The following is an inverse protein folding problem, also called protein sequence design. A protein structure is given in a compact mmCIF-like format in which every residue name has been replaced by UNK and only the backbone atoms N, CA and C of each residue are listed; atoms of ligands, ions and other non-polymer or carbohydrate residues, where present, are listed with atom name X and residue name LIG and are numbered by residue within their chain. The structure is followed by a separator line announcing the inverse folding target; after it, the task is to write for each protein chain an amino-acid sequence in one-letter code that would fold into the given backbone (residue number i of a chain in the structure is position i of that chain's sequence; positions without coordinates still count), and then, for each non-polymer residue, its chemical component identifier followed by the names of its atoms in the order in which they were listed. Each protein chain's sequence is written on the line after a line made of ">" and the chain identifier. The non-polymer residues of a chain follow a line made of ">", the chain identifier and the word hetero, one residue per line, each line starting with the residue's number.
data_IF_227963461968
#
_entry.id   IF_227963461968
#
_cell.length_a   1.000
_cell.length_b   1.000
_cell.length_c   1.000
_cell.angle_alpha   90.00
_cell.angle_beta   90.00
_cell.angle_gamma   90.00
#
_symmetry.space_group_name_H-M   'P 1'
#
loop_
_entity.id
_entity.type
_entity.pdbx_description
1 polymer ?
#
# COMPACT_ATOMS: atom_id res chain seq x y z
N UNK A 1 1.45 27.28 -11.59
CA UNK A 1 1.93 26.52 -12.34
C UNK A 1 2.00 25.03 -11.39
N UNK A 2 1.20 24.19 -11.12
CA UNK A 2 1.41 22.71 -10.84
C UNK A 2 1.77 21.77 -11.66
N UNK A 3 2.97 21.17 -11.73
CA UNK A 3 3.62 20.07 -12.79
C UNK A 3 3.03 19.27 -11.73
N UNK A 4 1.92 18.76 -12.69
CA UNK A 4 1.34 17.13 -11.85
C UNK A 4 2.17 16.31 -13.30
N UNK A 5 3.35 15.55 -12.24
CA UNK A 5 4.29 14.83 -12.85
C UNK A 5 2.86 13.41 -13.12
N UNK A 6 2.47 13.44 -14.46
CA UNK A 6 1.77 12.25 -14.85
C UNK A 6 2.70 11.16 -14.31
N UNK A 7 2.70 10.16 -13.34
CA UNK A 7 3.37 8.90 -13.36
C UNK A 7 3.21 7.90 -14.26
N UNK A 8 4.35 7.84 -14.91
CA UNK A 8 4.45 6.35 -16.13
C UNK A 8 3.37 5.12 -15.02
N UNK A 9 2.48 4.60 -15.79
CA UNK A 9 1.84 3.60 -15.20
C UNK A 9 2.50 2.43 -15.22
N UNK A 10 2.67 1.55 -13.65
CA UNK A 10 3.72 0.87 -13.82
C UNK A 10 3.12 -0.56 -14.43
N UNK A 11 2.80 -1.08 -15.54
CA UNK A 11 3.13 -2.28 -16.27
C UNK A 11 3.95 -3.25 -15.82
N UNK A 12 2.89 -4.53 -15.81
CA UNK A 12 3.73 -5.66 -15.51
C UNK A 12 5.35 -6.11 -16.54
N UNK A 13 6.13 -6.95 -16.04
CA UNK A 13 7.08 -7.33 -17.31
C UNK A 13 6.36 -8.12 -18.53
N UNK A 14 6.49 -7.40 -19.68
CA UNK A 14 6.02 -8.12 -20.89
C UNK A 14 6.69 -9.32 -20.87
N UNK A 15 6.28 -10.82 -21.64
CA UNK A 15 6.52 -12.00 -21.37
C UNK A 15 7.48 -12.28 -22.01
N UNK A 16 8.44 -11.20 -22.94
CA UNK A 16 9.79 -11.51 -23.02
C UNK A 16 10.85 -10.48 -22.29
N UNK A 17 10.22 -10.29 -21.47
CA UNK A 17 11.19 -9.11 -19.98
C UNK A 17 11.52 -10.20 -19.38
N UNK A 18 10.49 -11.53 -19.19
CA UNK A 18 10.57 -12.30 -18.00
C UNK A 18 12.05 -13.08 -17.79
N UNK A 19 12.36 -13.68 -16.82
CA UNK A 19 13.51 -14.14 -16.79
C UNK A 19 13.03 -15.91 -17.28
N UNK A 20 11.91 -16.33 -16.82
CA UNK A 20 11.24 -17.35 -16.64
C UNK A 20 10.19 -17.46 -17.75
N UNK A 21 10.44 -17.16 -19.30
CA UNK A 21 9.50 -17.12 -20.37
C UNK A 21 8.84 -18.49 -20.70
N UNK A 22 9.27 -19.83 -20.46
CA UNK A 22 8.86 -20.67 -21.27
C UNK A 22 7.64 -21.22 -19.74
N UNK A 23 7.44 -20.46 -18.85
CA UNK A 23 6.41 -20.76 -18.19
C UNK A 23 5.47 -20.43 -18.26
N UNK A 24 4.28 -20.45 -18.13
CA UNK A 24 3.04 -20.10 -18.56
C UNK A 24 2.43 -19.30 -17.42
N UNK A 25 1.52 -18.23 -17.39
CA UNK A 25 1.48 -17.37 -16.55
C UNK A 25 -0.13 -16.84 -17.23
N UNK A 26 -1.27 -16.55 -15.73
CA UNK A 26 -1.97 -15.53 -16.06
C UNK A 26 -1.95 -14.34 -16.49
N UNK A 27 -2.53 -14.16 -17.77
CA UNK A 27 -2.49 -12.59 -17.48
C UNK A 27 -3.26 -11.82 -16.96
N UNK A 28 -2.44 -10.27 -16.94
CA UNK A 28 -3.39 -9.67 -15.71
C UNK A 28 -3.28 -8.12 -16.38
N UNK A 29 -4.64 -7.46 -15.62
CA UNK A 29 -4.46 -5.91 -16.58
C UNK A 29 -3.42 -5.09 -15.90
N UNK A 30 -2.84 -4.23 -16.59
CA UNK A 30 -2.46 -3.07 -15.93
C UNK A 30 -2.78 -2.39 -14.32
N UNK A 31 -1.97 -1.63 -13.90
CA UNK A 31 -2.41 -1.14 -12.96
C UNK A 31 -3.02 0.39 -13.30
N UNK A 32 -3.85 0.95 -12.85
CA UNK A 32 -4.49 0.79 -11.47
C UNK A 32 -5.71 -0.31 -12.11
N UNK A 33 -5.76 -1.76 -11.07
CA UNK A 33 -6.51 -2.53 -11.36
C UNK A 33 -8.00 -2.83 -10.77
N UNK A 34 -9.12 -3.01 -11.14
CA UNK A 34 -10.16 -3.08 -10.24
C UNK A 34 -10.82 -4.73 -10.24
N UNK A 35 -9.81 -5.30 -10.61
CA UNK A 35 -9.84 -7.22 -11.00
C UNK A 35 -8.11 -8.05 -10.81
N UNK A 36 -8.72 -9.04 -9.77
CA UNK A 36 -7.32 -9.53 -10.09
C UNK A 36 -6.10 -8.87 -8.69
N UNK A 37 -6.92 -8.15 -7.48
CA UNK A 37 -6.05 -7.26 -6.52
C UNK A 37 -5.51 -7.90 -6.13
N UNK A 38 -4.07 -7.78 -5.48
CA UNK A 38 -2.72 -8.52 -4.73
C UNK A 38 -2.99 -7.39 -3.65
N UNK A 39 -3.53 -7.71 -2.60
CA UNK A 39 -3.11 -6.98 -1.82
C UNK A 39 -1.70 -7.77 -0.29
N UNK A 40 -0.61 -6.85 -0.01
CA UNK A 40 0.54 -7.62 0.33
C UNK A 40 0.62 -6.86 2.28
N UNK A 41 0.95 -8.04 3.00
CA UNK A 41 1.06 -7.25 4.34
C UNK A 41 2.72 -6.46 4.82
N UNK A 42 1.87 -5.47 5.04
CA UNK A 42 2.60 -4.02 5.20
C UNK A 42 3.45 -4.29 6.77
N UNK A 43 3.84 -3.52 7.52
CA UNK A 43 4.47 -3.23 8.96
C UNK A 43 3.83 -4.00 9.90
N UNK A 44 3.78 -5.02 10.80
CA UNK A 44 3.12 -5.93 11.85
C UNK A 44 3.92 -6.00 12.76
N UNK A 45 4.80 -6.96 12.98
CA UNK A 45 5.65 -7.58 13.82
C UNK A 45 6.92 -7.46 12.92
N UNK A 46 7.11 -7.69 11.55
CA UNK A 46 7.80 -7.43 10.68
C UNK A 46 8.39 -6.04 10.43
N UNK A 47 9.58 -5.38 10.61
CA UNK A 47 10.12 -4.48 10.45
C UNK A 47 9.57 -4.14 8.79
N UNK A 48 8.64 -3.61 8.13
CA UNK A 48 9.27 -3.30 6.78
C UNK A 48 9.13 -2.25 7.16
N UNK A 49 9.93 -1.58 6.58
CA UNK A 49 11.25 -0.13 6.46
C UNK A 49 11.42 0.51 4.87
N UNK A 50 11.34 1.39 4.89
CA UNK A 50 10.82 2.55 3.35
C UNK A 50 12.22 1.55 2.18
N UNK A 51 13.18 1.17 2.79
CA UNK A 51 14.51 0.58 1.73
C UNK A 51 14.06 -0.83 1.31
N UNK A 52 13.68 -2.07 2.25
CA UNK A 52 12.74 -2.88 1.83
C UNK A 52 11.82 -2.47 1.04
N UNK A 53 10.82 -1.75 1.46
CA UNK A 53 10.01 -1.69 0.40
C UNK A 53 9.90 -1.07 -1.04
N UNK A 54 11.33 -0.18 -0.90
CA UNK A 54 11.82 0.31 -2.13
C UNK A 54 11.65 -0.66 -3.10
N UNK A 55 12.60 -1.59 -2.81
CA UNK A 55 13.31 -2.49 -3.22
C UNK A 55 12.27 -3.53 -4.18
N UNK A 56 11.16 -3.89 -2.75
CA UNK A 56 10.23 -5.27 -3.28
C UNK A 56 9.23 -4.23 -4.73
N UNK A 57 8.74 -2.70 -4.69
CA UNK A 57 7.87 -1.72 -5.57
C UNK A 57 8.68 -2.11 -6.59
N UNK A 58 10.17 -1.79 -6.91
CA UNK A 58 11.00 -1.75 -7.98
C UNK A 58 10.91 -2.88 -8.78
N UNK A 59 10.61 -4.22 -7.97
CA UNK A 59 11.20 -5.17 -8.49
C UNK A 59 9.66 -6.01 -8.90
N UNK A 60 9.07 -5.93 -7.71
CA UNK A 60 7.26 -6.67 -8.04
C UNK A 60 6.20 -5.78 -7.65
N UNK A 61 6.81 -4.51 -7.70
CA UNK A 61 5.42 -3.61 -7.69
C UNK A 61 4.16 -3.60 -8.91
N UNK A 62 4.57 -3.89 -10.03
CA UNK A 62 3.60 -4.09 -10.66
C UNK A 62 2.39 -5.21 -10.62
N UNK A 63 3.20 -6.04 -9.70
CA UNK A 63 1.98 -6.81 -9.21
C UNK A 63 1.41 -6.78 -7.58
N UNK A 64 1.43 -5.83 -7.06
CA UNK A 64 0.81 -5.45 -5.79
C UNK A 64 -0.11 -4.02 -6.19
N UNK A 65 -1.07 -4.21 -5.32
CA UNK A 65 -1.72 -3.45 -5.62
C UNK A 65 -2.39 -2.73 -4.40
N UNK A 66 -1.88 -2.88 -3.04
CA UNK A 66 -2.44 -2.59 -1.66
C UNK A 66 -1.61 -3.21 -1.03
N UNK A 67 -1.09 -2.00 0.16
CA UNK A 67 -0.47 -2.41 1.29
C UNK A 67 -1.20 -2.33 2.58
N UNK A 68 -1.49 -3.29 3.42
CA UNK A 68 -1.66 -3.80 4.74
C UNK A 68 -1.14 -3.29 5.64
N UNK A 69 -1.07 -2.51 6.46
CA UNK A 69 -0.63 -2.19 8.31
C UNK A 69 -1.48 -3.49 8.64
N UNK A 70 -1.02 -3.87 9.90
CA UNK A 70 -1.30 -5.03 10.62
C UNK A 70 -1.54 -4.75 12.24
N UNK A 71 -2.41 -5.04 12.63
CA UNK A 71 -2.63 -4.74 14.27
C UNK A 71 -2.44 -3.60 14.85
N UNK A 72 -2.50 -2.32 14.39
CA UNK A 72 -2.40 -0.68 14.73
C UNK A 72 -0.67 -0.54 14.72
N UNK A 73 0.08 -1.51 14.05
CA UNK A 73 1.58 -1.39 14.47
C UNK A 73 2.31 0.46 13.68
N UNK A 74 1.32 0.98 12.98
CA UNK A 74 1.43 2.90 12.35
C UNK A 74 1.31 3.53 13.90
N UNK A 75 0.42 3.19 14.69
CA UNK A 75 0.02 3.65 15.82
C UNK A 75 1.27 3.77 16.78
N UNK A 76 1.89 3.11 16.47
CA UNK A 76 3.61 3.07 17.19
C UNK A 76 5.14 3.59 16.80
N UNK A 77 4.55 3.84 15.25
CA UNK A 77 5.70 4.23 14.20
C UNK A 77 5.55 5.99 14.54
N UNK A 78 7.17 6.16 14.01
CA UNK A 78 6.74 8.17 14.01
C UNK A 78 5.96 8.12 12.62
N UNK A 79 5.46 9.49 13.15
CA UNK A 79 4.24 9.92 12.33
C UNK A 79 4.95 10.08 10.81
N UNK A 80 5.70 10.25 10.80
CA UNK A 80 6.88 10.94 9.40
C UNK A 80 7.44 9.53 8.59
N UNK A 81 7.55 8.39 9.42
CA UNK A 81 7.91 6.80 8.62
C UNK A 81 6.59 6.92 8.11
N UNK A 82 5.77 7.10 8.68
CA UNK A 82 4.62 6.21 8.26
C UNK A 82 4.07 6.58 7.09
N UNK A 83 4.24 8.43 6.58
CA UNK A 83 4.04 9.05 5.49
C UNK A 83 5.17 8.46 4.95
N UNK A 84 6.11 8.49 4.90
CA UNK A 84 6.95 7.89 3.68
C UNK A 84 6.70 6.82 3.59
N UNK A 85 5.97 5.74 4.20
CA UNK A 85 5.50 4.56 3.65
C UNK A 85 4.57 4.56 2.83
N UNK A 86 3.63 5.68 3.10
CA UNK A 86 2.54 5.66 2.10
C UNK A 86 2.71 6.50 1.06
N UNK A 87 3.42 7.32 1.22
CA UNK A 87 4.30 8.16 0.22
C UNK A 87 4.51 7.22 -1.22
N UNK A 88 5.55 6.28 -0.82
CA UNK A 88 6.23 5.69 -1.60
C UNK A 88 5.28 4.48 -2.13
N UNK A 89 4.42 4.01 -1.16
CA UNK A 89 3.31 3.37 -1.95
C UNK A 89 2.58 4.15 -3.46
N UNK A 90 2.18 5.28 -2.76
CA UNK A 90 1.68 5.96 -3.59
C UNK A 90 2.25 6.47 -4.86
N UNK A 91 3.47 6.52 -4.77
CA UNK A 91 4.43 6.65 -6.13
C UNK A 91 4.62 5.20 -7.28
N UNK A 92 4.36 4.16 -6.35
CA UNK A 92 3.73 3.17 -7.18
C UNK A 92 2.62 2.47 -7.25
N UNK A 93 1.41 3.22 -7.41
CA UNK A 93 0.27 3.53 -7.64
C UNK A 93 -0.12 1.59 -6.90
N UNK A 94 0.33 1.73 -5.56
CA UNK A 94 -0.07 0.97 -4.31
C UNK A 94 -1.02 1.71 -3.57
N UNK A 95 -2.53 1.21 -3.35
CA UNK A 95 -3.19 1.80 -2.08
C UNK A 95 -2.68 1.11 -1.10
N UNK A 96 -3.11 1.72 0.54
CA UNK A 96 -2.46 1.51 1.94
C UNK A 96 -3.75 1.23 3.01
N UNK A 97 -3.60 0.39 3.25
CA UNK A 97 -5.16 -0.42 4.24
C UNK A 97 -4.65 -0.10 5.62
N UNK A 98 -5.68 0.36 6.76
CA UNK A 98 -4.70 0.48 8.20
C UNK A 98 -5.07 -1.00 8.89
N UNK A 99 -5.47 -1.99 7.68
CA UNK A 99 -6.23 -3.31 8.27
C UNK A 99 -7.36 -3.21 9.37
N UNK A 100 -8.10 -3.97 9.72
CA UNK A 100 -9.43 -4.26 11.06
C UNK A 100 -8.63 -3.57 11.92
N UNK A 101 -7.74 -2.35 12.40
CA UNK A 101 -7.66 -1.92 13.33
C UNK A 101 -9.04 -0.74 13.58
N UNK A 102 -9.76 -0.45 13.29
CA UNK A 102 -11.06 0.22 13.75
C UNK A 102 -11.87 -0.41 14.80
N UNK A 103 -11.71 -2.06 14.97
CA UNK A 103 -12.69 -2.44 15.95
C UNK A 103 -11.63 -2.37 17.07
N UNK A 104 -10.84 -1.72 17.20
CA UNK A 104 -10.31 -1.54 18.44
C UNK A 104 -10.72 -0.16 19.08
N UNK A 105 -10.35 1.02 18.04
CA UNK A 105 -10.72 1.89 18.46
C UNK A 105 -12.38 2.33 18.70
N UNK A 106 -13.17 1.45 17.93
CA UNK A 106 -14.65 1.41 18.05
C UNK A 106 -15.22 1.19 19.55
N UNK A 107 -13.73 0.21 20.14
CA UNK A 107 -14.28 -0.21 21.69
C UNK A 107 -13.88 1.70 22.60
N UNK A 108 -12.87 2.34 22.01
CA UNK A 108 -12.58 3.87 22.58
C UNK A 108 -13.60 4.89 22.62
N UNK A 109 -14.35 4.52 21.62
CA UNK A 109 -15.69 5.33 21.68
C UNK A 109 -16.03 6.97 20.22
N UNK A 110 -16.92 7.08 19.86
CA UNK A 110 -17.31 8.07 18.59
C UNK A 110 -16.13 8.89 18.38
N UNK A 111 -15.64 9.70 19.61
CA UNK A 111 -14.93 10.80 19.45
C UNK A 111 -13.13 9.92 19.02
N UNK A 112 -12.57 8.92 19.57
CA UNK A 112 -11.39 8.16 19.12
C UNK A 112 -11.78 7.89 17.58
N UNK A 113 -13.07 7.14 16.82
CA UNK A 113 -13.54 6.95 15.55
C UNK A 113 -13.12 8.29 14.77
N UNK A 114 -13.67 9.18 15.59
CA UNK A 114 -13.69 10.79 14.63
C UNK A 114 -11.72 11.01 14.21
N UNK A 115 -11.45 10.90 15.47
CA UNK A 115 -10.17 11.13 15.05
C UNK A 115 -9.06 9.81 14.78
N UNK A 116 -9.24 8.90 14.62
CA UNK A 116 -8.84 8.21 13.93
C UNK A 116 -9.15 8.44 12.47
N UNK A 117 -10.31 8.66 11.99
CA UNK A 117 -10.52 8.97 10.30
C UNK A 117 -10.04 10.30 10.01
N UNK A 118 -10.02 11.44 10.70
CA UNK A 118 -9.38 12.28 10.33
C UNK A 118 -7.60 11.78 10.21
N UNK A 119 -6.88 11.26 11.69
CA UNK A 119 -5.63 10.86 11.44
C UNK A 119 -5.32 10.12 10.25
N UNK A 120 -6.18 9.46 9.91
CA UNK A 120 -6.06 7.69 8.54
C UNK A 120 -5.82 8.86 7.11
N UNK A 121 -6.78 10.08 7.09
CA UNK A 121 -7.43 10.72 5.41
C UNK A 121 -5.90 11.56 5.93
N UNK A 122 -5.26 12.43 6.98
CA UNK A 122 -4.05 12.84 7.34
C UNK A 122 -3.14 12.44 6.79
N UNK A 123 -2.77 11.12 7.11
CA UNK A 123 -1.70 10.52 7.08
C UNK A 123 -1.28 9.58 5.19
N UNK A 124 -2.25 9.66 4.43
CA UNK A 124 -2.57 9.32 3.33
C UNK A 124 -2.79 7.94 3.10
N UNK A 125 -3.50 6.63 4.38
CA UNK A 125 -4.57 5.70 4.30
C UNK A 125 -5.59 6.16 3.29
N UNK A 126 -5.74 4.69 2.38
CA UNK A 126 -6.64 4.80 1.45
C UNK A 126 -8.07 4.03 2.16
N UNK A 127 -7.71 3.08 2.76
CA UNK A 127 -8.77 2.32 3.04
C UNK A 127 -8.72 2.16 4.39
N UNK A 128 -9.98 2.17 5.07
CA UNK A 128 -9.72 1.51 6.65
C UNK A 128 -10.92 0.39 6.28
N UNK A 129 -10.24 -0.67 6.76
CA UNK A 129 -11.05 -2.14 7.02
C UNK A 129 -11.52 -2.37 8.26
N UNK A 130 -13.22 -2.76 7.89
CA UNK A 130 -14.28 -2.86 9.12
C UNK A 130 -14.68 -4.47 8.87
#
# INVERSE_FOLDING_TARGET
>A
MTNTKSGRKKAGPSQGERGFQFLRTNPRPDKPRQRGITEIRGPYYSVIGQRYLHDLLETMGAYVDSLKFGGGSFCLMPRKIVRQINDLCHENEVTVSTGGFIEFVLAQGHEAVRNYIRQCKELGFDTIEV
#
